data_IF_360392804726
#
_entry.id   IF_360392804726
#
_cell.length_a   1.000
_cell.length_b   1.000
_cell.length_c   1.000
_cell.angle_alpha   90.00
_cell.angle_beta   90.00
_cell.angle_gamma   90.00
#
_symmetry.space_group_name_H-M   'P 1'
#
loop_
_entity.id
_entity.type
_entity.pdbx_description
1 polymer ?
#
# COMPACT_ATOMS: atom_id res chain seq x y z
N UNK A 1 5.07 6.32 -9.53
CA UNK A 1 4.42 5.30 -10.31
C UNK A 1 3.20 5.56 -10.19
N UNK A 2 1.85 4.16 -10.36
CA UNK A 2 0.84 4.29 -9.89
C UNK A 2 0.20 4.51 -8.99
N UNK A 3 -0.16 4.25 -8.02
CA UNK A 3 -0.87 4.40 -6.26
C UNK A 3 -2.34 3.60 -6.53
N UNK A 4 -2.46 2.45 -5.83
CA UNK A 4 -3.90 2.02 -5.72
C UNK A 4 -4.08 2.19 -4.27
N UNK A 5 -5.52 2.68 -4.22
CA UNK A 5 -6.10 2.21 -2.62
C UNK A 5 -6.31 0.98 -2.09
N UNK A 6 -5.63 0.55 -1.35
CA UNK A 6 -5.49 -1.09 -0.37
C UNK A 6 -6.45 -0.97 0.85
N UNK A 7 -7.37 0.64 0.86
CA UNK A 7 -7.95 0.36 2.21
C UNK A 7 -8.55 1.81 2.50
N UNK A 8 -9.52 1.85 3.47
CA UNK A 8 -10.10 2.91 4.05
C UNK A 8 -8.77 2.96 5.74
N UNK A 9 -8.49 3.43 6.18
CA UNK A 9 -8.25 3.56 7.24
C UNK A 9 -6.55 3.65 7.84
N UNK A 10 -6.00 4.27 8.80
CA UNK A 10 -4.66 4.52 9.07
C UNK A 10 -3.78 3.39 8.41
N UNK A 11 -2.95 3.64 7.89
CA UNK A 11 -2.04 2.45 7.33
C UNK A 11 -1.42 1.98 8.35
N UNK A 12 -1.59 0.53 8.25
CA UNK A 12 -0.54 -0.41 9.14
C UNK A 12 0.46 -1.10 8.71
N UNK A 13 1.65 -1.45 9.40
CA UNK A 13 2.66 -2.63 8.56
C UNK A 13 1.53 -3.98 8.80
N UNK A 14 2.70 -4.16 7.60
CA UNK A 14 2.49 -5.78 7.80
C UNK A 14 2.91 -6.53 9.01
N UNK A 15 4.17 -6.34 9.32
CA UNK A 15 4.65 -6.93 9.96
C UNK A 15 5.04 -5.84 11.36
N UNK A 16 5.34 -6.10 12.53
CA UNK A 16 5.76 -5.38 13.64
C UNK A 16 7.07 -4.58 13.07
N UNK A 17 7.03 -3.36 13.57
CA UNK A 17 7.49 -2.04 13.33
C UNK A 17 9.07 -2.13 13.61
N UNK A 18 10.13 -2.91 12.82
CA UNK A 18 11.47 -2.49 13.78
C UNK A 18 12.16 -1.33 14.04
N UNK A 19 12.18 -1.17 12.91
CA UNK A 19 12.86 0.63 12.66
C UNK A 19 12.11 1.85 13.46
N UNK A 20 12.55 3.51 13.53
CA UNK A 20 11.77 4.41 14.22
C UNK A 20 11.41 4.56 15.59
N UNK A 21 10.66 5.68 15.35
CA UNK A 21 9.65 6.00 16.61
C UNK A 21 8.74 4.87 17.10
N UNK A 22 8.43 4.13 16.01
CA UNK A 22 6.83 3.50 16.33
C UNK A 22 7.63 1.95 16.51
N UNK A 23 8.60 1.48 16.67
CA UNK A 23 9.58 0.81 16.95
C UNK A 23 8.52 -0.52 18.14
N UNK A 24 8.00 -1.85 17.45
CA UNK A 24 7.54 -2.50 18.24
C UNK A 24 5.64 -2.44 18.41
N UNK A 25 5.31 -1.50 17.44
CA UNK A 25 3.75 -1.55 17.10
C UNK A 25 3.80 -1.54 15.40
N UNK A 26 2.76 -1.46 14.94
CA UNK A 26 2.25 -1.52 13.78
C UNK A 26 1.85 -0.06 13.06
N UNK A 27 2.28 0.74 13.69
CA UNK A 27 2.15 1.95 12.50
C UNK A 27 2.88 2.21 11.74
N UNK A 28 4.15 1.58 11.35
CA UNK A 28 5.17 1.87 10.47
C UNK A 28 6.15 2.95 11.22
N UNK A 29 7.31 2.59 10.36
CA UNK A 29 8.26 3.39 9.96
C UNK A 29 8.13 4.44 8.84
N UNK A 30 7.51 6.29 9.29
CA UNK A 30 6.98 6.57 8.50
C UNK A 30 7.52 8.34 8.64
N UNK A 31 7.31 9.14 7.93
CA UNK A 31 7.59 10.54 7.67
C UNK A 31 6.24 11.32 7.45
N UNK A 32 6.10 12.00 8.39
CA UNK A 32 4.62 12.94 8.24
C UNK A 32 4.64 14.02 7.69
N UNK A 33 3.92 14.97 6.78
CA UNK A 33 4.06 16.10 6.35
C UNK A 33 2.59 16.44 5.79
N UNK A 34 2.49 17.92 5.49
CA UNK A 34 1.38 18.50 5.18
C UNK A 34 1.68 19.19 3.78
N UNK A 35 0.59 18.56 3.34
CA UNK A 35 0.23 18.88 1.26
C UNK A 35 -0.79 19.35 1.10
N UNK A 36 -0.94 20.05 0.08
CA UNK A 36 -2.30 20.54 -0.44
C UNK A 36 -2.92 19.82 -1.24
N UNK A 37 -2.54 18.52 -1.79
CA UNK A 37 -2.79 17.23 -2.76
C UNK A 37 -2.37 16.23 -2.24
N UNK A 38 -3.51 15.33 -2.87
CA UNK A 38 -3.07 13.73 -2.70
C UNK A 38 -1.70 13.74 -3.60
N UNK A 39 -1.57 14.28 -4.89
CA UNK A 39 -0.53 14.57 -5.79
C UNK A 39 1.04 14.73 -5.45
N UNK A 40 0.90 15.73 -4.29
CA UNK A 40 1.95 16.33 -3.42
C UNK A 40 2.78 14.98 -2.95
N UNK A 41 1.54 14.33 -2.03
CA UNK A 41 1.72 13.07 -1.15
C UNK A 41 2.53 12.26 -1.70
N UNK A 42 1.77 11.69 -3.09
CA UNK A 42 2.34 11.08 -4.06
C UNK A 42 3.79 10.96 -4.08
N UNK A 43 3.99 12.11 -4.83
CA UNK A 43 5.07 13.01 -5.55
C UNK A 43 6.51 12.95 -4.39
N UNK A 44 6.14 12.89 -2.97
CA UNK A 44 6.70 13.08 -2.07
C UNK A 44 7.79 11.96 -1.56
N UNK A 45 6.26 10.35 -1.95
CA UNK A 45 6.74 8.99 -1.77
C UNK A 45 7.52 8.62 -2.85
N UNK A 46 7.40 9.15 -4.11
CA UNK A 46 7.93 8.57 -5.03
C UNK A 46 9.55 9.50 -5.05
N UNK A 47 9.52 10.49 -4.50
CA UNK A 47 11.02 11.02 -4.50
C UNK A 47 11.91 10.90 -3.12
N UNK A 48 11.60 9.96 -2.30
CA UNK A 48 12.26 9.78 -0.85
C UNK A 48 13.41 9.44 -0.81
N UNK A 49 14.70 9.41 -0.37
CA UNK A 49 15.64 9.03 -0.66
C UNK A 49 16.07 7.64 -0.11
N UNK A 50 15.03 7.24 0.75
CA UNK A 50 14.68 5.77 1.38
C UNK A 50 13.52 4.82 0.59
N UNK A 51 12.86 3.89 0.41
CA UNK A 51 12.01 3.23 -0.48
C UNK A 51 10.92 3.18 -0.07
N UNK A 52 10.03 4.41 -0.20
CA UNK A 52 8.56 4.27 0.12
C UNK A 52 7.56 3.33 -0.69
N UNK A 53 6.80 2.72 0.27
CA UNK A 53 6.34 1.50 -0.65
C UNK A 53 4.62 2.08 -0.43
N UNK A 54 4.45 3.10 0.54
CA UNK A 54 2.96 3.77 0.26
C UNK A 54 2.57 5.03 0.80
N UNK A 55 1.36 5.51 0.56
CA UNK A 55 1.14 6.77 1.48
C UNK A 55 -0.36 6.54 2.26
N UNK A 56 -0.15 7.04 3.25
CA UNK A 56 -1.57 7.57 4.02
C UNK A 56 -2.13 8.96 3.75
N UNK A 57 -2.90 9.11 3.78
CA UNK A 57 -3.58 10.53 3.50
C UNK A 57 -5.09 11.43 3.70
N UNK A 58 -5.00 12.32 4.56
CA UNK A 58 -6.64 12.29 5.09
C UNK A 58 -7.15 13.09 3.87
N UNK A 59 -8.52 12.67 3.80
CA UNK A 59 -8.90 13.05 2.71
C UNK A 59 -10.17 14.88 3.30
N UNK A 60 -9.53 15.15 4.58
CA UNK A 60 -10.33 16.10 5.35
C UNK A 60 -8.60 17.10 5.76
N UNK A 61 -9.04 18.05 4.71
CA UNK A 61 -7.95 19.72 5.76
C UNK A 61 -7.62 19.80 7.15
N UNK A 62 -6.94 20.14 7.23
CA UNK A 62 -6.65 21.17 8.99
C UNK A 62 -6.96 22.20 8.68
N UNK A 63 -7.22 22.44 9.97
CA UNK A 63 -7.65 24.17 10.32
C UNK A 63 -6.77 25.28 9.30
N UNK A 64 -5.52 24.40 8.56
CA UNK A 64 -4.59 25.63 7.57
C UNK A 64 -5.00 25.10 5.94
N UNK A 65 -6.09 23.98 5.99
CA UNK A 65 -6.46 24.36 4.90
C UNK A 65 -5.32 23.06 4.01
N UNK A 66 -4.53 22.31 4.93
CA UNK A 66 -3.42 21.29 4.21
C UNK A 66 -4.05 20.47 4.79
N UNK A 67 -3.49 18.96 4.21
CA UNK A 67 -3.42 17.86 4.18
C UNK A 67 -2.78 16.90 4.67
N UNK A 68 -3.02 16.05 5.68
CA UNK A 68 -2.10 15.58 6.35
C UNK A 68 -1.82 14.05 5.65
N UNK A 69 -0.63 14.04 4.78
CA UNK A 69 0.44 13.12 4.51
C UNK A 69 1.22 12.65 5.14
N UNK A 70 1.14 10.76 5.14
CA UNK A 70 2.41 9.81 5.92
C UNK A 70 2.76 9.10 4.35
N UNK A 71 4.40 9.08 4.58
CA UNK A 71 5.17 8.23 3.41
C UNK A 71 5.76 7.03 4.55
N UNK A 72 5.35 5.93 4.04
CA UNK A 72 5.80 4.74 4.72
C UNK A 72 6.84 3.79 4.00
N UNK A 73 7.54 3.44 5.24
CA UNK A 73 9.35 2.75 4.55
C UNK A 73 9.10 1.35 4.93
N UNK A 74 7.73 0.98 5.27
CA UNK A 74 7.55 -0.30 5.75
C UNK A 74 6.53 -1.41 5.11
N UNK A 75 6.51 -2.43 4.40
CA UNK A 75 5.11 -3.09 3.71
C UNK A 75 3.98 -2.96 4.50
N UNK A 76 2.94 -2.44 3.69
CA UNK A 76 1.54 -1.93 4.51
C UNK A 76 0.71 -3.20 4.52
N UNK A 77 -0.69 -3.55 5.69
CA UNK A 77 -1.27 -4.37 5.20
C UNK A 77 -2.93 -3.88 5.21
N UNK A 78 -3.63 -4.47 4.54
CA UNK A 78 -5.56 -3.67 4.48
C UNK A 78 -5.95 -4.43 6.08
N UNK A 79 -5.31 -5.28 6.76
CA UNK A 79 -6.31 -6.20 7.67
C UNK A 79 -6.75 -5.32 8.83
N UNK A 80 -5.98 -4.24 8.87
CA UNK A 80 -5.75 -2.94 10.05
C UNK A 80 -6.50 -1.69 9.42
N UNK A 81 -7.14 -1.53 9.07
CA UNK A 81 -7.76 0.29 8.28
C UNK A 81 -9.03 0.25 9.31
N UNK A 82 -8.79 1.69 9.68
CA UNK A 82 -10.07 2.24 9.76
C UNK A 82 -10.31 3.79 9.01
N UNK A 83 -10.64 4.94 9.60
CA UNK A 83 -11.17 6.00 8.80
C UNK A 83 -10.70 6.85 7.47
N UNK A 84 -9.28 6.66 7.53
CA UNK A 84 -8.08 7.10 6.64
C UNK A 84 -8.29 6.78 5.17
N UNK A 85 -7.36 6.64 4.42
CA UNK A 85 -7.00 6.48 3.06
C UNK A 85 -5.55 5.87 2.76
N UNK A 86 -5.36 4.53 2.74
CA UNK A 86 -3.83 3.55 2.30
C UNK A 86 -4.45 3.41 1.30
N UNK A 87 -3.16 3.63 0.36
CA UNK A 87 -2.83 3.64 -0.82
C UNK A 87 -1.33 3.55 -1.11
N UNK A 88 -0.71 1.89 -1.91
CA UNK A 88 0.65 1.51 -2.28
C UNK A 88 0.87 1.98 -3.56
N UNK A 89 1.94 1.71 -3.43
CA UNK A 89 2.58 2.21 -4.80
C UNK A 89 2.80 0.78 -5.85
N UNK A 90 2.29 0.86 -7.13
CA UNK A 90 2.22 -0.11 -8.48
C UNK A 90 3.71 -0.02 -8.27
N UNK A 91 4.46 -1.28 -8.10
CA UNK A 91 5.77 -2.01 -9.05
C UNK A 91 5.77 -2.92 -8.99
N UNK A 92 4.60 -3.12 -10.19
CA UNK A 92 5.51 -4.66 -11.17
C UNK A 92 5.46 -5.83 -11.37
N UNK A 93 5.17 -6.07 -10.22
CA UNK A 93 5.20 -7.61 -9.89
C UNK A 93 3.53 -8.48 -9.75
N UNK A 94 2.83 -7.74 -8.60
CA UNK A 94 1.92 -8.51 -8.07
C UNK A 94 0.45 -8.14 -9.10
N UNK A 95 -0.01 -7.58 -10.28
CA UNK A 95 -0.83 -7.52 -11.01
C UNK A 95 -1.34 -8.94 -11.34
N UNK A 96 -1.63 -9.62 -10.47
CA UNK A 96 -2.33 -10.75 -10.81
C UNK A 96 -2.71 -11.18 -9.35
N UNK A 97 -4.25 -10.86 -9.06
CA UNK A 97 -5.61 -11.72 -8.73
C UNK A 97 -6.43 -10.57 -8.96
N UNK A 98 -6.88 -9.98 -9.76
CA UNK A 98 -8.36 -9.29 -9.98
C UNK A 98 -9.00 -10.11 -10.00
N UNK A 99 -9.37 -11.17 -9.38
CA UNK A 99 -10.68 -12.18 -9.57
C UNK A 99 -11.12 -12.99 -8.40
N UNK A 100 -11.98 -12.35 -7.57
CA UNK A 100 -12.64 -13.02 -6.79
C UNK A 100 -13.97 -12.07 -7.73
N UNK A 101 -14.69 -12.43 -8.42
CA UNK A 101 -16.21 -12.90 -8.71
C UNK A 101 -16.60 -14.14 -9.49
N UNK A 102 -16.85 -14.83 -8.66
CA UNK A 102 -18.27 -15.60 -8.98
C UNK A 102 -19.22 -16.00 -10.01
N UNK A 103 -18.46 -17.71 -10.25
CA UNK A 103 -18.98 -18.46 -10.94
C UNK A 103 -18.12 -19.53 -10.98
N UNK A 104 -18.44 -20.46 -10.35
CA UNK A 104 -19.87 -20.99 -10.41
C UNK A 104 -19.19 -22.83 -11.08
N UNK A 105 -19.31 -23.76 -11.12
CA UNK A 105 -19.36 -24.89 -11.94
C UNK A 105 -17.91 -25.52 -12.23
N UNK A 106 -17.69 -26.76 -12.08
CA UNK A 106 -16.49 -27.37 -12.03
C UNK A 106 -15.79 -27.30 -13.75
N UNK A 107 -14.45 -27.42 -13.47
CA UNK A 107 -13.71 -28.01 -14.90
C UNK A 107 -12.52 -28.29 -14.06
N UNK A 108 -12.17 -29.80 -13.97
CA UNK A 108 -10.93 -30.60 -13.92
C UNK A 108 -10.79 -30.52 -15.33
N UNK A 109 -9.68 -30.21 -15.51
CA UNK A 109 -8.42 -30.92 -16.71
C UNK A 109 -7.57 -30.68 -16.36
N UNK A 110 -6.77 -31.97 -16.17
CA UNK A 110 -5.61 -32.34 -16.51
C UNK A 110 -5.14 -31.93 -18.23
N UNK A 111 -3.80 -32.66 -18.04
CA UNK A 111 -3.23 -32.54 -19.48
C UNK A 111 -2.70 -31.31 -20.31
N UNK A 112 -1.10 -31.28 -20.32
CA UNK A 112 -0.05 -32.61 -21.10
C UNK A 112 1.14 -31.71 -20.31
N UNK A 113 2.40 -32.84 -20.48
CA UNK A 113 3.38 -33.28 -20.62
C UNK A 113 3.97 -32.99 -21.75
N UNK A 114 5.71 -32.67 -21.40
CA UNK A 114 7.11 -32.61 -22.19
C UNK A 114 6.99 -30.95 -22.79
N UNK A 115 8.35 -30.76 -22.59
CA UNK A 115 9.80 -31.35 -22.74
C UNK A 115 11.18 -30.42 -21.88
N UNK A 116 12.05 -30.37 -21.69
CA UNK A 116 13.32 -30.95 -22.42
C UNK A 116 14.04 -30.88 -20.81
N UNK A 117 15.03 -32.09 -20.42
CA UNK A 117 16.45 -31.89 -20.29
C UNK A 117 16.86 -33.28 -19.80
N UNK A 118 18.28 -33.08 -20.65
CA UNK A 118 18.99 -34.22 -20.49
C UNK A 118 19.17 -35.57 -21.51
#
# INVERSE_FOLDING_TARGET
GGFTLIGKGACRTAEITVNGPQNGTRYGNMAVQWVNTLQECETACTQSSTTCVGIEYHPTASTTGLFKCETHFEELSAEEMSLFECWMELNSTLAVSSDVSLRGTWFVLAVVKTLMLF
#
